data_IF_226055956919
#
_entry.id   IF_226055956919
#
_cell.length_a   1.000
_cell.length_b   1.000
_cell.length_c   1.000
_cell.angle_alpha   90.00
_cell.angle_beta   90.00
_cell.angle_gamma   90.00
#
_symmetry.space_group_name_H-M   'P 1'
#
loop_
_entity.id
_entity.type
_entity.pdbx_description
1 polymer ?
#
# COMPACT_ATOMS: atom_id res chain seq x y z
N UNK A 1 41.85 -30.33 33.21
CA UNK A 1 42.43 -29.41 32.16
C UNK A 1 42.12 -29.81 30.71
N UNK A 2 41.68 -29.06 30.05
CA UNK A 2 41.10 -28.55 28.51
C UNK A 2 40.94 -29.84 27.38
N UNK A 3 40.18 -30.06 26.76
CA UNK A 3 40.23 -29.24 25.89
C UNK A 3 38.69 -29.03 25.22
N UNK A 4 38.39 -27.94 24.82
CA UNK A 4 37.18 -27.16 23.57
C UNK A 4 37.30 -28.28 22.38
N UNK A 5 36.22 -28.16 21.89
CA UNK A 5 36.05 -28.62 20.37
C UNK A 5 35.24 -27.99 20.18
N UNK A 6 35.53 -26.87 19.12
CA UNK A 6 34.41 -25.64 18.26
C UNK A 6 35.07 -26.19 17.29
N UNK A 7 33.52 -26.84 16.60
CA UNK A 7 33.39 -26.81 15.27
C UNK A 7 32.09 -25.55 14.67
N UNK A 8 32.18 -24.77 14.20
CA UNK A 8 31.90 -24.05 13.22
C UNK A 8 31.03 -24.42 12.33
N UNK A 9 29.96 -23.65 11.43
CA UNK A 9 29.32 -23.70 10.26
C UNK A 9 27.83 -24.59 10.26
N UNK A 10 26.74 -23.40 9.75
CA UNK A 10 26.88 -22.62 8.78
C UNK A 10 26.07 -21.80 8.73
N UNK A 11 25.69 -20.76 9.19
CA UNK A 11 24.99 -19.56 9.00
C UNK A 11 24.43 -19.47 7.51
N UNK A 12 23.05 -19.88 7.21
CA UNK A 12 22.85 -19.68 5.76
C UNK A 12 22.07 -18.13 6.19
N UNK A 13 22.84 -17.03 5.75
CA UNK A 13 22.30 -15.90 5.18
C UNK A 13 21.53 -15.74 3.97
N UNK A 14 20.36 -15.89 3.89
CA UNK A 14 19.43 -15.68 2.97
C UNK A 14 19.35 -14.58 2.41
N UNK A 15 19.73 -14.52 1.09
CA UNK A 15 20.42 -13.27 0.54
C UNK A 15 19.00 -12.10 0.64
N UNK A 16 20.00 -11.26 0.59
CA UNK A 16 19.06 -9.95 0.13
C UNK A 16 18.25 -9.37 -1.17
N UNK A 17 16.51 -9.98 -1.38
CA UNK A 17 16.28 -9.54 -2.26
C UNK A 17 15.54 -8.23 -2.05
N UNK A 18 15.93 -7.11 -2.75
CA UNK A 18 15.51 -5.83 -2.50
C UNK A 18 14.07 -5.88 -2.83
N UNK A 19 12.97 -5.70 -1.99
CA UNK A 19 11.18 -6.42 -2.50
C UNK A 19 10.82 -6.72 -1.38
N UNK A 20 10.41 -5.75 -0.37
CA UNK A 20 9.63 -6.19 0.66
C UNK A 20 8.51 -6.85 0.15
N UNK A 21 7.96 -7.98 0.06
CA UNK A 21 7.26 -8.92 -0.70
C UNK A 21 6.04 -8.65 0.42
N UNK A 22 4.58 -8.34 0.20
CA UNK A 22 3.77 -8.15 1.31
C UNK A 22 3.68 -9.75 1.94
N UNK A 23 3.73 -9.23 2.98
CA UNK A 23 3.46 -10.34 4.27
C UNK A 23 2.97 -11.80 4.05
N UNK A 24 3.26 -12.70 4.86
CA UNK A 24 1.89 -13.77 4.70
C UNK A 24 0.92 -13.34 5.82
N UNK A 25 1.08 -12.23 6.29
CA UNK A 25 -0.38 -11.96 7.75
C UNK A 25 -1.04 -10.45 7.06
N UNK A 26 -2.58 -10.80 7.18
CA UNK A 26 -3.10 -9.47 6.95
C UNK A 26 -2.83 -8.42 7.67
N UNK A 27 -2.36 -8.11 8.73
CA UNK A 27 -2.03 -7.07 9.58
C UNK A 27 -0.90 -6.28 8.49
N UNK A 28 -0.09 -7.10 8.52
CA UNK A 28 1.00 -6.94 8.17
C UNK A 28 1.28 -6.08 6.99
N UNK A 29 0.32 -6.30 5.97
CA UNK A 29 0.15 -5.73 4.55
C UNK A 29 -0.71 -4.00 5.26
N UNK A 30 -1.22 -4.43 5.70
CA UNK A 30 -1.64 -2.64 6.50
C UNK A 30 -0.81 -1.94 6.98
N UNK A 31 0.25 -2.38 7.55
CA UNK A 31 0.89 -2.22 8.15
C UNK A 31 2.04 -1.12 6.97
N UNK A 32 2.40 -2.53 6.52
CA UNK A 32 3.36 -2.10 4.89
C UNK A 32 2.85 -0.61 4.02
N UNK A 33 1.19 -0.49 3.91
CA UNK A 33 0.41 0.55 3.12
C UNK A 33 0.56 1.30 3.90
N UNK A 34 0.36 1.83 5.13
CA UNK A 34 0.41 3.01 6.10
C UNK A 34 1.88 3.55 5.96
N UNK A 35 2.60 2.63 6.04
CA UNK A 35 4.29 3.02 6.15
C UNK A 35 4.74 3.47 4.69
N UNK A 36 4.07 2.76 3.69
CA UNK A 36 4.45 2.99 2.56
C UNK A 36 3.83 4.85 2.19
N UNK A 37 2.67 5.18 2.27
CA UNK A 37 2.21 6.51 2.12
C UNK A 37 2.86 7.50 3.09
N UNK A 38 3.02 7.05 4.02
CA UNK A 38 3.74 7.99 5.23
C UNK A 38 5.23 8.30 4.34
N UNK A 39 5.96 7.64 3.99
CA UNK A 39 6.98 7.72 2.55
C UNK A 39 6.77 8.62 1.73
N UNK A 40 5.56 8.79 1.05
CA UNK A 40 5.14 8.78 -0.04
C UNK A 40 5.70 7.76 -1.17
N UNK A 41 5.89 6.82 -0.73
CA UNK A 41 6.34 5.61 -1.53
C UNK A 41 4.64 4.73 -2.42
N UNK A 42 3.97 5.59 -3.42
CA UNK A 42 2.95 5.05 -3.86
C UNK A 42 2.87 3.69 -4.77
N UNK A 43 4.06 3.11 -5.28
CA UNK A 43 4.34 2.02 -5.95
C UNK A 43 4.21 1.08 -4.68
N UNK A 44 4.50 1.04 -3.85
CA UNK A 44 4.41 0.10 -2.17
C UNK A 44 3.11 0.36 -1.91
N UNK A 45 2.75 1.61 -1.61
CA UNK A 45 1.15 1.51 -1.65
C UNK A 45 0.33 1.09 -2.36
N UNK A 46 0.63 1.20 -3.80
CA UNK A 46 -0.60 0.58 -4.45
C UNK A 46 -0.84 -1.57 -4.79
N UNK A 47 1.10 -1.39 -4.46
CA UNK A 47 1.15 -3.39 -4.15
C UNK A 47 0.23 -4.02 -2.82
N UNK A 48 -0.02 -3.34 -1.94
CA UNK A 48 -1.22 -3.57 -1.46
C UNK A 48 -2.54 -3.74 -1.72
N UNK A 49 -2.65 -3.51 -2.89
CA UNK A 49 -4.31 -3.24 -3.08
C UNK A 49 -4.60 -4.19 -4.11
N UNK A 50 -5.88 -4.57 -3.91
CA UNK A 50 -6.20 -5.58 -4.81
C UNK A 50 -6.53 -5.15 -6.20
N UNK A 51 -6.25 -5.53 -7.12
CA UNK A 51 -6.47 -5.32 -8.67
C UNK A 51 -8.04 -4.64 -8.56
N UNK A 52 -9.17 -5.14 -8.58
CA UNK A 52 -10.53 -4.88 -7.77
C UNK A 52 -10.44 -3.48 -7.14
N UNK A 53 -10.30 -3.29 -6.19
CA UNK A 53 -9.69 -2.00 -5.20
C UNK A 53 -8.95 -0.63 -6.39
N UNK A 54 -8.12 -1.17 -7.01
CA UNK A 54 -7.51 0.10 -8.19
C UNK A 54 -8.62 0.45 -8.63
N UNK A 55 -9.29 -0.89 -9.62
CA UNK A 55 -10.04 -0.61 -10.53
C UNK A 55 -11.43 0.52 -10.32
N UNK A 56 -11.95 0.03 -8.46
CA UNK A 56 -13.16 0.86 -7.69
C UNK A 56 -12.22 2.59 -7.44
N UNK A 57 -11.15 2.88 -7.34
CA UNK A 57 -10.79 4.14 -7.20
C UNK A 57 -10.41 4.55 -8.06
N UNK A 58 -9.96 4.36 -9.21
CA UNK A 58 -9.80 4.70 -10.81
C UNK A 58 -11.48 4.89 -11.35
N UNK A 59 -12.19 4.26 -11.03
CA UNK A 59 -13.91 4.84 -11.94
C UNK A 59 -14.24 5.81 -10.62
N UNK A 60 -13.58 6.06 -9.19
CA UNK A 60 -14.33 6.77 -8.28
C UNK A 60 -13.48 8.03 -8.89
N UNK A 61 -12.83 8.44 -9.40
CA UNK A 61 -11.43 9.28 -10.01
C UNK A 61 -11.62 9.77 -11.19
N UNK A 62 -12.68 9.13 -11.65
CA UNK A 62 -13.37 9.36 -13.43
C UNK A 62 -11.97 8.87 -14.41
N UNK A 63 -11.11 8.41 -13.79
CA UNK A 63 -9.64 8.53 -14.65
C UNK A 63 -9.73 7.78 -16.30
N UNK A 64 -11.02 7.21 -16.59
CA UNK A 64 -11.13 7.38 -17.85
C UNK A 64 -11.21 8.49 -18.40
N UNK A 65 -11.88 9.36 -18.27
CA UNK A 65 -12.64 11.25 -18.61
C UNK A 65 -11.27 11.70 -18.13
N UNK A 66 -10.39 11.70 -17.32
CA UNK A 66 -9.10 12.17 -16.95
C UNK A 66 -7.72 11.75 -18.24
N UNK A 67 -8.11 10.45 -18.83
CA UNK A 67 -7.15 10.19 -20.08
C UNK A 67 -7.62 10.61 -21.34
N UNK A 68 -8.76 11.18 -21.47
CA UNK A 68 -8.78 11.61 -22.33
C UNK A 68 -9.12 13.64 -22.69
N UNK A 69 -8.69 14.01 -21.35
CA UNK A 69 -8.61 15.41 -20.70
C UNK A 69 -7.15 15.55 -19.92
N UNK A 70 -6.09 15.29 -20.88
CA UNK A 70 -4.70 15.22 -19.55
C UNK A 70 -4.32 16.51 -18.60
N UNK A 71 -4.65 17.49 -19.15
CA UNK A 71 -4.87 18.60 -18.54
C UNK A 71 -6.00 18.96 -17.04
N UNK A 72 -7.03 17.76 -17.20
CA UNK A 72 -7.63 18.08 -15.93
C UNK A 72 -6.70 16.97 -15.07
N UNK A 73 -6.43 15.95 -15.53
CA UNK A 73 -5.60 14.80 -14.95
C UNK A 73 -4.25 15.14 -14.08
N UNK A 74 -3.55 16.36 -14.87
CA UNK A 74 -1.97 16.89 -14.38
C UNK A 74 -2.49 18.10 -13.25
N UNK A 75 -3.49 19.12 -13.60
CA UNK A 75 -4.23 19.72 -12.79
C UNK A 75 -4.44 18.86 -11.57
N UNK A 76 -5.21 18.05 -11.04
CA UNK A 76 -5.62 17.16 -10.30
C UNK A 76 -4.53 16.66 -9.50
N UNK A 77 -3.96 15.70 -10.03
CA UNK A 77 -2.51 15.61 -9.36
C UNK A 77 -1.30 16.60 -8.49
N UNK A 78 -1.44 17.40 -9.61
CA UNK A 78 -1.07 18.90 -9.30
C UNK A 78 -1.36 19.52 -7.65
N UNK A 79 -2.30 19.41 -7.83
CA UNK A 79 -3.18 19.93 -6.52
C UNK A 79 -3.13 18.92 -5.56
N UNK A 80 -2.31 17.60 -5.76
CA UNK A 80 -2.16 16.49 -4.47
C UNK A 80 -0.57 16.94 -4.29
N UNK A 81 0.16 17.37 -4.95
CA UNK A 81 1.77 17.82 -4.67
C UNK A 81 2.35 16.63 -5.62
N UNK A 82 1.42 16.58 -6.53
CA UNK A 82 1.98 15.43 -7.70
C UNK A 82 2.28 15.88 -8.74
N UNK A 83 3.69 16.12 -9.35
CA UNK A 83 3.89 16.58 -10.79
C UNK A 83 3.92 15.61 -11.58
N UNK A 84 3.04 16.01 -12.77
CA UNK A 84 3.20 14.86 -13.69
C UNK A 84 2.72 15.74 -15.38
N UNK A 85 3.10 15.30 -16.11
CA UNK A 85 2.93 16.43 -17.73
C UNK A 85 1.40 15.51 -18.34
N UNK A 86 1.12 16.32 -19.71
CA UNK A 86 -0.15 15.75 -20.44
C UNK A 86 0.42 14.20 -20.82
N UNK A 87 1.29 14.46 -21.79
CA UNK A 87 1.95 13.22 -22.41
C UNK A 87 2.28 12.21 -21.12
N UNK A 88 2.56 11.85 -19.90
CA UNK A 88 2.95 11.10 -19.20
C UNK A 88 1.47 10.71 -18.77
N UNK A 89 -0.09 11.81 -18.28
CA UNK A 89 -1.38 11.69 -18.02
C UNK A 89 -1.34 10.62 -18.70
N UNK A 90 -1.24 10.67 -20.51
CA UNK A 90 -2.16 9.72 -21.21
C UNK A 90 -1.64 8.36 -21.27
N UNK A 91 -0.29 8.00 -21.03
CA UNK A 91 0.20 6.85 -20.83
C UNK A 91 -0.22 5.86 -19.50
N UNK A 92 -0.13 6.84 -18.63
CA UNK A 92 -0.31 6.33 -17.57
C UNK A 92 -1.38 5.24 -17.41
N UNK A 93 -1.03 3.92 -16.92
CA UNK A 93 -2.45 3.34 -16.31
C UNK A 93 -3.25 3.58 -15.00
N UNK A 94 -3.78 2.73 -14.66
CA UNK A 94 -4.70 2.67 -13.63
C UNK A 94 -3.90 2.63 -12.29
N UNK A 95 -3.14 1.46 -12.07
CA UNK A 95 -1.77 1.39 -11.06
C UNK A 95 -1.05 2.73 -11.09
N UNK A 96 -0.72 3.12 -12.04
CA UNK A 96 0.51 3.96 -12.11
C UNK A 96 -0.18 5.21 -11.19
N UNK A 97 -1.49 5.61 -11.98
CA UNK A 97 -2.31 6.57 -11.58
C UNK A 97 -2.68 6.74 -10.07
N UNK A 98 -3.35 5.16 -9.56
CA UNK A 98 -3.42 5.20 -8.13
C UNK A 98 -2.11 5.69 -7.36
N UNK A 99 -1.08 4.96 -7.84
CA UNK A 99 0.47 4.95 -7.02
C UNK A 99 0.82 6.55 -7.25
N UNK A 100 0.75 7.61 -8.20
CA UNK A 100 0.95 8.90 -8.16
C UNK A 100 0.16 9.34 -6.91
N UNK A 101 -0.95 8.82 -6.72
CA UNK A 101 -2.36 9.66 -5.90
C UNK A 101 -1.84 9.29 -4.22
N UNK A 102 -1.89 7.90 -4.17
CA UNK A 102 -1.17 7.87 -2.86
C UNK A 102 0.01 7.91 -2.15
N UNK A 103 1.11 8.15 -3.48
CA UNK A 103 2.57 8.74 -3.19
C UNK A 103 2.58 10.48 -3.38
N UNK A 104 1.45 11.27 -3.04
CA UNK A 104 1.37 12.30 -2.98
C UNK A 104 1.33 13.06 -1.23
N UNK A 105 1.96 14.10 -1.42
CA UNK A 105 2.27 14.55 -0.52
C UNK A 105 1.09 15.38 0.45
N UNK A 106 0.07 15.21 -0.39
CA UNK A 106 -1.03 15.45 0.53
C UNK A 106 -1.63 14.36 1.15
N UNK A 107 -1.81 13.05 0.45
CA UNK A 107 -2.08 11.86 1.00
C UNK A 107 -1.30 11.79 2.38
N UNK A 108 0.00 11.58 2.51
CA UNK A 108 1.03 11.44 3.28
C UNK A 108 0.92 12.15 4.36
N UNK A 109 0.39 13.70 4.03
CA UNK A 109 -0.01 14.90 5.41
C UNK A 109 -1.44 14.38 6.03
N UNK A 110 -2.26 13.56 5.06
CA UNK A 110 -3.79 13.94 6.22
C UNK A 110 -3.04 12.39 7.35
N UNK A 111 -2.35 11.75 6.80
CA UNK A 111 -1.95 10.48 7.67
C UNK A 111 -0.66 10.76 8.42
N UNK A 112 -0.09 11.47 8.35
CA UNK A 112 0.88 12.24 9.43
C UNK A 112 0.01 12.93 10.41
N UNK A 113 -1.03 13.48 10.05
CA UNK A 113 -2.28 13.98 11.43
C UNK A 113 -2.13 12.73 12.51
N UNK A 114 -2.23 11.61 11.94
CA UNK A 114 -2.57 10.56 13.36
C UNK A 114 -1.40 10.74 14.17
N UNK A 115 -1.90 11.14 15.21
CA UNK A 115 -0.53 11.26 16.55
C UNK A 115 -0.90 8.95 17.00
N UNK A 116 -1.16 8.38 16.28
CA UNK A 116 -1.08 7.26 16.89
C UNK A 116 -1.86 6.21 15.63
N UNK A 117 -1.39 4.94 14.97
CA UNK A 117 -1.54 4.12 13.98
C UNK A 117 -1.65 2.19 14.73
N UNK A 118 -2.60 2.21 15.49
CA UNK A 118 -2.31 0.77 16.12
C UNK A 118 -3.23 -0.14 15.06
N UNK A 119 -1.89 -1.33 14.50
CA UNK A 119 -2.69 -2.38 13.28
C UNK A 119 -3.41 -3.14 14.45
N UNK A 120 -3.78 -3.82 14.78
CA UNK A 120 -4.66 -5.12 15.75
C UNK A 120 -4.13 -6.65 14.86
N UNK A 121 -4.57 -7.48 15.39
CA UNK A 121 -4.37 -8.80 15.07
C UNK A 121 -5.63 -9.06 13.89
N UNK A 122 -5.07 -9.68 12.73
CA UNK A 122 -6.77 -9.91 11.66
C UNK A 122 -7.39 -11.26 12.07
N UNK A 123 -8.45 -10.88 11.84
CA UNK A 123 -9.74 -12.05 12.02
C UNK A 123 -9.78 -12.94 10.17
N UNK A 124 -9.23 -13.76 10.58
CA UNK A 124 -8.95 -14.49 9.01
C UNK A 124 -10.23 -15.50 8.88
N UNK A 125 -11.23 -15.39 7.67
CA UNK A 125 -12.10 -16.79 7.50
C UNK A 125 -12.03 -17.41 5.90
N UNK A 126 -11.40 -18.03 5.59
CA UNK A 126 -11.01 -18.40 4.96
C UNK A 126 -10.05 -18.02 3.97
N UNK A 127 -10.01 -17.40 2.61
CA UNK A 127 -9.97 -16.64 2.06
C UNK A 127 -9.74 -15.57 1.96
N UNK A 128 -10.68 -14.77 3.19
CA UNK A 128 -10.80 -13.30 3.58
C UNK A 128 -10.29 -12.63 5.15
N UNK A 129 -10.08 -11.81 5.23
CA UNK A 129 -9.38 -11.55 6.53
C UNK A 129 -10.39 -9.87 6.49
N UNK A 130 -10.05 -9.56 8.09
CA UNK A 130 -10.51 -8.09 8.58
C UNK A 130 -9.56 -7.41 9.25
N UNK A 131 -9.17 -6.65 9.09
CA UNK A 131 -7.97 -6.39 10.26
C UNK A 131 -8.46 -4.63 10.97
N UNK A 132 -8.33 -4.71 12.12
CA UNK A 132 -8.86 -3.31 12.62
C UNK A 132 -7.79 -2.27 12.92
N UNK A 133 -7.93 -0.92 12.49
CA UNK A 133 -6.59 -0.25 12.86
C UNK A 133 -7.26 1.23 13.67
N UNK A 134 -6.89 1.54 15.03
CA UNK A 134 -7.29 2.26 15.45
C UNK A 134 -6.19 3.87 14.98
N UNK A 135 -7.20 4.89 15.17
CA UNK A 135 -6.24 6.02 14.65
C UNK A 135 -6.75 7.20 15.18
N UNK A 136 -6.37 7.72 16.02
CA UNK A 136 -6.90 8.74 16.53
C UNK A 136 -8.29 8.15 17.96
N UNK A 137 -7.93 7.11 18.51
CA UNK A 137 -9.48 6.38 19.25
C UNK A 137 -10.14 6.75 18.16
N UNK A 138 -10.48 6.09 16.75
CA UNK A 138 -11.46 5.77 16.21
C UNK A 138 -10.88 4.60 15.72
N UNK A 139 -12.00 3.62 15.61
CA UNK A 139 -11.69 1.98 15.41
C UNK A 139 -12.40 2.03 14.09
N UNK A 140 -11.21 1.57 12.78
CA UNK A 140 -11.76 1.69 11.19
C UNK A 140 -11.88 0.31 10.98
N UNK A 141 -12.11 -0.36 10.07
CA UNK A 141 -12.32 -1.84 9.43
C UNK A 141 -11.47 -2.20 8.40
N UNK A 142 -10.14 -2.80 7.65
CA UNK A 142 -10.42 -2.78 6.76
C UNK A 142 -10.45 -4.45 5.91
N UNK A 143 -11.13 -4.88 4.67
CA UNK A 143 -10.89 -5.78 4.63
C UNK A 143 -9.94 -6.26 3.40
N UNK A 144 -9.56 -7.54 4.08
CA UNK A 144 -8.44 -8.43 2.70
C UNK A 144 -8.92 -9.37 2.12
N UNK A 145 -8.07 -9.55 0.98
CA UNK A 145 -8.16 -10.54 0.41
C UNK A 145 -7.50 -11.69 0.39
N UNK A 146 -7.14 -13.25 -0.31
CA UNK A 146 -6.43 -13.66 -0.40
C UNK A 146 -5.83 -14.10 -2.04
N UNK A 147 -5.19 -13.44 -2.60
CA UNK A 147 -5.10 -13.48 -4.23
C UNK A 147 -3.81 -14.16 -4.31
N UNK A 148 -3.19 -15.26 -4.90
CA UNK A 148 -1.92 -15.82 -5.28
C UNK A 148 -0.72 -15.76 -4.28
N UNK A 149 -1.75 -16.18 -3.42
CA UNK A 149 -0.76 -16.78 -2.09
C UNK A 149 -0.37 -14.93 -1.45
N UNK A 150 -0.98 -13.74 -1.71
CA UNK A 150 -0.44 -12.37 -1.01
C UNK A 150 -2.13 -12.40 -0.61
N UNK A 151 -1.73 -11.70 0.89
CA UNK A 151 -2.87 -10.51 1.43
C UNK A 151 -2.98 -9.18 0.42
N UNK A 152 -3.45 -8.78 0.13
CA UNK A 152 -4.39 -8.05 -0.16
C UNK A 152 -5.45 -7.12 0.22
N UNK A 153 -5.39 -5.50 0.28
CA UNK A 153 -6.25 -4.88 1.03
C UNK A 153 -7.84 -4.71 -0.04
N UNK A 154 -8.54 -4.85 -0.18
CA UNK A 154 -9.61 -5.16 -0.91
C UNK A 154 -11.16 -3.93 -0.68
N UNK A 155 -10.83 -3.32 0.56
CA UNK A 155 -11.18 -2.35 0.63
C UNK A 155 -11.34 -1.62 2.10
N UNK A 156 -11.01 -0.32 1.77
CA UNK A 156 -11.08 0.87 2.54
C UNK A 156 -12.30 0.58 3.79
N UNK A 157 -11.72 1.17 4.86
CA UNK A 157 -13.17 1.54 5.96
C UNK A 157 -13.98 3.01 5.39
N UNK A 158 -15.19 2.52 5.48
CA UNK A 158 -16.16 3.43 5.47
C UNK A 158 -16.28 4.62 6.11
#
# INVERSE_FOLDING_TARGET
MKKTAVLTTAVLVALTGCGVLPSDQPGQVVEVFFDAVEHNDGEAAVDCLSPELVSQLCEEADFTDLKTNPENGVSLLASMGTGVTADEMEDMTEQSFIAAALGSPLVSSELTGFESIVVEDAVITGSTATVQVTTDGEIQVFELVQADDRWLIDRFPE
#
